data_IF_327723316256
#
_entry.id   IF_327723316256
#
_cell.length_a   1.000
_cell.length_b   1.000
_cell.length_c   1.000
_cell.angle_alpha   90.00
_cell.angle_beta   90.00
_cell.angle_gamma   90.00
#
_symmetry.space_group_name_H-M   'P 1'
#
loop_
_entity.id
_entity.type
_entity.pdbx_description
1 polymer ?
#
# COMPACT_ATOMS: atom_id res chain seq x y z
N UNK A 1 23.69 -17.91 1.18
CA UNK A 1 23.36 -16.92 1.93
C UNK A 1 21.41 -16.83 2.60
N UNK A 2 21.47 -17.48 3.59
CA UNK A 2 20.68 -17.33 4.01
C UNK A 2 20.06 -16.37 4.54
N UNK A 3 18.76 -15.66 3.75
CA UNK A 3 17.95 -14.63 3.75
C UNK A 3 17.59 -14.34 5.50
N UNK A 4 18.25 -13.85 6.53
CA UNK A 4 17.91 -13.78 7.63
C UNK A 4 16.53 -12.65 8.11
N UNK A 5 15.86 -13.38 8.32
CA UNK A 5 14.48 -12.91 9.12
C UNK A 5 14.94 -11.86 9.59
N UNK A 6 14.31 -10.64 9.49
CA UNK A 6 14.60 -9.47 10.09
C UNK A 6 14.25 -9.51 11.45
N UNK A 7 15.00 -9.18 12.57
CA UNK A 7 14.45 -9.06 14.23
C UNK A 7 13.07 -8.48 14.54
N UNK A 8 12.68 -8.52 15.35
CA UNK A 8 11.47 -7.95 15.88
C UNK A 8 11.79 -6.58 16.49
N UNK A 9 12.94 -6.16 16.68
CA UNK A 9 13.37 -4.37 16.41
C UNK A 9 13.91 -3.84 15.05
N UNK A 10 14.29 -4.24 14.30
CA UNK A 10 13.65 -4.51 12.90
C UNK A 10 12.65 -4.25 12.18
N UNK A 11 11.71 -4.73 12.62
CA UNK A 11 9.87 -4.41 12.36
C UNK A 11 9.72 -3.17 12.51
N UNK A 12 9.99 -3.24 14.19
CA UNK A 12 9.94 -1.73 14.67
C UNK A 12 10.11 -0.33 14.27
N UNK A 13 11.44 -0.66 13.10
CA UNK A 13 11.85 0.06 12.66
C UNK A 13 10.74 0.70 11.48
N UNK A 14 9.64 0.27 10.74
CA UNK A 14 8.55 0.22 10.16
C UNK A 14 7.29 0.25 10.82
N UNK A 15 6.88 -0.79 11.62
CA UNK A 15 5.90 -0.61 12.29
C UNK A 15 5.62 0.34 13.04
N UNK A 16 4.73 0.94 13.79
CA UNK A 16 4.37 1.60 14.77
C UNK A 16 3.53 0.41 15.63
N UNK A 17 3.07 0.32 17.01
CA UNK A 17 1.75 -0.64 18.10
C UNK A 17 0.72 1.07 18.21
N UNK A 18 -0.55 0.05 18.16
CA UNK A 18 -1.44 1.42 19.06
C UNK A 18 -0.40 1.72 20.18
N UNK A 19 -0.02 1.03 21.13
CA UNK A 19 0.95 1.57 22.34
C UNK A 19 1.91 2.48 21.99
N UNK A 20 3.27 2.58 21.10
CA UNK A 20 4.01 3.04 20.68
C UNK A 20 2.98 4.62 20.00
N UNK A 21 2.42 4.20 19.44
CA UNK A 21 1.46 5.76 19.34
C UNK A 21 0.74 6.66 20.17
N UNK A 22 0.26 5.80 20.95
CA UNK A 22 -0.27 6.50 22.26
C UNK A 22 0.53 7.21 23.68
N UNK A 23 2.25 6.54 23.22
CA UNK A 23 3.29 7.13 24.01
C UNK A 23 3.64 8.21 23.25
N UNK A 24 3.84 8.52 22.10
CA UNK A 24 4.14 9.50 21.26
C UNK A 24 3.24 10.75 20.73
N UNK A 25 1.74 10.49 21.08
CA UNK A 25 1.12 11.87 20.48
C UNK A 25 1.73 13.28 20.93
N UNK A 26 2.60 13.33 22.01
CA UNK A 26 2.82 14.51 22.48
C UNK A 26 4.59 14.61 21.52
N UNK A 27 4.50 14.16 21.27
CA UNK A 27 6.40 14.13 20.33
C UNK A 27 6.45 14.97 19.21
N UNK A 28 7.27 15.81 19.57
CA UNK A 28 7.04 17.02 18.55
C UNK A 28 7.83 16.26 17.07
N UNK A 29 8.52 15.32 17.59
CA UNK A 29 9.35 14.52 16.45
C UNK A 29 8.90 13.64 15.82
N UNK A 30 7.38 13.52 16.04
CA UNK A 30 6.32 12.38 15.56
C UNK A 30 4.96 12.58 14.79
N UNK A 31 4.72 12.75 13.77
CA UNK A 31 3.28 13.11 13.25
C UNK A 31 2.94 12.01 12.46
N UNK A 32 0.92 11.95 12.92
CA UNK A 32 0.27 10.89 12.92
C UNK A 32 -0.40 11.66 11.53
N UNK A 33 -0.84 10.60 10.77
CA UNK A 33 -1.75 10.84 9.21
C UNK A 33 -2.63 9.90 9.14
N UNK A 34 -4.16 9.97 9.02
CA UNK A 34 -4.90 9.34 8.73
C UNK A 34 -4.87 9.10 7.05
N UNK A 35 -4.77 8.26 6.65
CA UNK A 35 -4.84 8.44 4.57
C UNK A 35 -6.45 7.91 4.76
N UNK A 36 -7.34 8.83 4.43
CA UNK A 36 -8.98 9.13 4.01
C UNK A 36 -9.15 8.26 2.80
N UNK A 37 -10.52 7.79 2.56
CA UNK A 37 -10.85 7.55 1.31
C UNK A 37 -12.39 8.65 0.80
N UNK A 38 -11.90 8.71 0.00
CA UNK A 38 -13.44 9.68 -0.84
C UNK A 38 -14.41 9.09 -0.20
N UNK A 39 -14.50 8.04 -0.35
CA UNK A 39 -15.88 6.48 0.17
C UNK A 39 -16.22 6.99 1.27
N UNK A 40 -15.83 7.40 2.27
CA UNK A 40 -16.08 7.79 3.47
C UNK A 40 -15.27 8.85 4.10
N UNK A 41 -15.85 10.17 3.53
CA UNK A 41 -15.64 10.87 3.91
C UNK A 41 -15.39 11.63 4.89
N UNK A 42 -16.56 11.34 6.09
CA UNK A 42 -16.93 11.73 7.60
C UNK A 42 -16.32 11.12 8.46
N UNK A 43 -15.04 9.56 7.73
CA UNK A 43 -14.72 8.83 8.75
C UNK A 43 -13.65 9.60 9.45
N UNK A 44 -12.83 10.75 9.11
CA UNK A 44 -11.95 11.66 9.96
C UNK A 44 -12.84 12.17 11.14
N UNK A 45 -13.66 13.08 10.44
CA UNK A 45 -14.29 14.00 11.07
C UNK A 45 -15.06 13.10 12.61
N UNK A 46 -15.86 12.09 12.17
CA UNK A 46 -16.37 11.42 13.15
C UNK A 46 -15.61 10.85 14.51
N UNK A 47 -14.16 10.71 14.28
CA UNK A 47 -13.07 10.58 15.15
C UNK A 47 -11.64 9.82 14.35
N UNK A 48 -10.88 10.83 14.94
CA UNK A 48 -9.55 10.43 14.24
C UNK A 48 -8.48 10.29 15.46
N UNK A 49 -7.31 9.85 15.54
CA UNK A 49 -5.83 9.92 16.54
C UNK A 49 -5.99 11.27 17.19
N UNK A 50 -5.32 11.87 18.07
CA UNK A 50 -4.93 13.43 18.46
C UNK A 50 -3.95 14.10 17.60
N UNK A 51 -4.20 14.61 17.14
CA UNK A 51 -3.53 15.34 16.26
C UNK A 51 -2.70 14.83 14.97
N UNK A 52 -3.75 13.55 14.43
CA UNK A 52 -3.66 13.36 13.32
C UNK A 52 -4.10 14.39 12.06
N UNK A 53 -3.14 14.24 10.70
CA UNK A 53 -3.98 15.26 9.75
C UNK A 53 -4.71 14.44 9.42
N UNK A 54 -5.38 14.56 8.17
CA UNK A 54 -6.06 14.09 7.29
C UNK A 54 -5.53 14.12 5.81
N UNK A 55 -5.37 12.99 5.24
CA UNK A 55 -4.79 12.96 3.73
C UNK A 55 -6.02 12.44 2.59
N UNK A 56 -6.87 13.11 2.25
CA UNK A 56 -7.57 11.96 1.14
C UNK A 56 -6.92 11.36 -0.34
N UNK A 57 -6.53 10.39 0.29
CA UNK A 57 -5.30 9.44 -0.36
C UNK A 57 -5.47 10.66 -2.03
N UNK A 58 -6.44 10.07 -2.94
CA UNK A 58 -6.36 10.83 -4.20
C UNK A 58 -6.33 12.41 -4.14
N UNK A 59 -6.37 12.74 -3.59
CA UNK A 59 -6.46 14.29 -3.39
C UNK A 59 -5.07 14.99 -2.96
N UNK A 60 -4.41 13.94 -1.73
CA UNK A 60 -3.33 14.11 -1.55
C UNK A 60 -2.03 13.77 -2.16
N UNK A 61 -2.38 12.63 -2.88
CA UNK A 61 -0.87 11.41 -3.59
C UNK A 61 -1.47 11.58 -4.57
N UNK A 62 -2.03 11.90 -5.20
CA UNK A 62 -2.43 11.46 -6.92
C UNK A 62 -2.29 13.17 -7.64
N UNK A 63 -1.83 13.83 -8.98
CA UNK A 63 -1.64 14.34 -9.90
C UNK A 63 -3.32 14.65 -10.17
N UNK A 64 -3.51 15.95 -10.16
CA UNK A 64 -5.62 16.12 -10.14
C UNK A 64 -5.86 16.04 -11.53
N UNK A 65 -5.15 15.67 -12.40
CA UNK A 65 -5.62 15.70 -14.07
C UNK A 65 -4.69 13.99 -14.65
N UNK A 66 -3.74 14.19 -14.22
CA UNK A 66 -2.76 12.90 -15.19
C UNK A 66 -3.19 11.79 -14.18
N UNK A 67 -3.34 10.43 -14.53
CA UNK A 67 -3.03 9.37 -13.62
C UNK A 67 -2.07 8.72 -13.17
N UNK A 68 -1.07 9.87 -12.39
CA UNK A 68 -0.09 9.97 -11.83
C UNK A 68 -0.02 10.68 -10.39
N UNK A 69 0.98 10.43 -9.98
CA UNK A 69 1.67 10.88 -8.53
C UNK A 69 1.59 12.00 -8.24
N UNK A 70 1.49 12.81 -6.74
CA UNK A 70 1.63 14.17 -6.72
C UNK A 70 3.28 14.40 -7.36
N UNK A 71 3.40 15.70 -7.58
CA UNK A 71 4.22 16.10 -7.95
C UNK A 71 5.60 16.24 -6.98
N UNK A 72 6.75 16.00 -7.08
CA UNK A 72 7.75 16.41 -6.32
C UNK A 72 7.76 17.74 -5.28
N UNK A 73 7.13 18.95 -6.40
CA UNK A 73 6.45 20.12 -5.40
C UNK A 73 5.52 20.01 -5.10
N UNK A 74 4.61 19.45 -4.98
CA UNK A 74 3.10 19.61 -4.77
C UNK A 74 3.31 18.83 -2.93
N UNK A 75 4.22 17.31 -3.31
CA UNK A 75 4.41 16.57 -1.99
C UNK A 75 4.89 17.47 -1.17
N UNK A 76 6.01 18.17 -1.88
CA UNK A 76 6.88 19.21 -0.67
C UNK A 76 5.98 20.35 0.13
N UNK A 77 5.05 20.58 -0.70
CA UNK A 77 3.75 21.69 0.04
C UNK A 77 2.86 21.05 0.75
N UNK A 78 2.44 19.68 0.80
CA UNK A 78 1.51 18.95 1.29
C UNK A 78 2.04 18.06 2.38
N UNK A 79 3.41 18.50 2.44
CA UNK A 79 4.29 17.68 3.99
C UNK A 79 4.51 19.21 4.36
N UNK A 80 4.67 20.54 4.00
CA UNK A 80 4.89 21.72 4.89
C UNK A 80 3.60 22.00 5.03
N UNK A 81 2.43 22.15 4.69
CA UNK A 81 0.58 22.25 5.24
C UNK A 81 0.70 21.52 6.38
N UNK A 82 1.37 20.47 6.10
CA UNK A 82 0.97 19.52 7.56
C UNK A 82 1.69 19.67 8.18
N UNK A 83 2.45 19.92 8.57
CA UNK A 83 3.28 20.89 9.85
C UNK A 83 4.61 19.85 9.32
N UNK A 84 5.16 19.43 8.49
CA UNK A 84 5.87 18.09 8.63
C UNK A 84 7.51 18.98 8.53
N UNK A 85 8.47 18.30 8.66
CA UNK A 85 10.23 18.36 8.39
C UNK A 85 10.82 17.24 7.72
N UNK A 86 11.91 17.59 7.13
CA UNK A 86 12.40 16.30 6.11
C UNK A 86 12.84 15.27 7.37
N UNK A 87 12.80 15.29 8.61
CA UNK A 87 13.63 14.41 9.42
C UNK A 87 11.99 13.92 10.46
N UNK A 88 11.04 14.19 10.48
CA UNK A 88 9.88 14.04 10.81
C UNK A 88 9.29 12.66 10.64
N UNK A 89 8.98 11.83 11.56
CA UNK A 89 8.42 9.94 11.52
C UNK A 89 7.03 10.18 11.59
N UNK A 90 6.83 9.95 10.62
CA UNK A 90 5.41 10.27 9.84
C UNK A 90 4.86 8.70 10.15
N UNK A 91 3.75 8.68 10.69
CA UNK A 91 2.92 7.45 11.22
C UNK A 91 1.69 7.62 10.10
N UNK A 92 1.75 6.31 9.72
CA UNK A 92 0.39 6.47 8.45
C UNK A 92 -0.13 5.54 9.12
N UNK A 93 -1.90 5.78 9.06
CA UNK A 93 -2.81 4.97 9.62
C UNK A 93 -4.06 4.76 8.20
N UNK A 94 -5.15 4.61 8.70
CA UNK A 94 -6.07 4.39 7.74
C UNK A 94 -7.20 3.11 8.30
N UNK A 95 -8.52 3.69 7.58
CA UNK A 95 -9.55 2.41 7.72
C UNK A 95 -9.04 0.95 7.53
N UNK A 96 -8.25 0.97 6.43
CA UNK A 96 -7.72 -0.28 5.79
C UNK A 96 -6.31 -0.37 5.55
N UNK A 97 -5.35 -1.29 6.00
CA UNK A 97 -4.21 -1.12 6.08
C UNK A 97 -3.55 -0.79 4.34
N UNK A 98 -4.26 -1.33 3.67
CA UNK A 98 -3.74 -0.69 2.63
C UNK A 98 -4.02 0.58 2.00
N UNK A 99 -4.25 1.48 2.67
CA UNK A 99 -4.15 3.01 2.19
C UNK A 99 -3.21 3.02 2.89
N UNK A 100 -2.48 2.63 4.13
CA UNK A 100 -1.19 3.39 4.77
C UNK A 100 -0.08 2.79 3.67
N UNK A 101 -0.35 1.42 3.45
CA UNK A 101 1.14 1.37 2.56
C UNK A 101 0.79 1.76 1.11
N UNK A 102 -0.22 2.28 1.00
CA UNK A 102 0.06 2.81 -0.26
C UNK A 102 0.21 4.33 -0.60
N UNK A 103 0.28 5.09 0.93
CA UNK A 103 1.00 6.54 1.30
C UNK A 103 1.88 6.05 1.39
N UNK A 104 2.32 5.07 2.00
CA UNK A 104 4.14 4.74 2.28
C UNK A 104 4.57 4.61 1.06
N UNK A 105 4.38 4.45 0.28
CA UNK A 105 4.84 3.32 -1.00
C UNK A 105 5.33 4.79 -1.81
N UNK A 106 3.98 5.82 -2.11
CA UNK A 106 4.68 7.37 -2.38
C UNK A 106 5.19 8.21 -1.46
N UNK A 107 5.48 8.23 -0.55
CA UNK A 107 6.00 8.66 0.32
C UNK A 107 7.61 8.43 0.29
N UNK A 108 7.58 7.25 0.09
CA UNK A 108 9.32 7.08 -0.27
C UNK A 108 9.68 7.31 -1.63
N UNK A 109 8.56 6.75 -2.72
CA UNK A 109 8.98 7.76 -3.90
C UNK A 109 9.40 8.84 -3.86
N UNK A 110 8.66 9.57 -3.38
CA UNK A 110 8.69 11.13 -2.93
C UNK A 110 10.18 11.49 -1.90
N UNK A 111 11.07 10.71 -1.84
CA UNK A 111 12.23 10.49 -0.76
C UNK A 111 12.17 10.85 0.61
N UNK A 112 10.65 10.82 1.37
CA UNK A 112 10.94 11.07 2.54
C UNK A 112 10.96 9.33 3.51
N UNK A 113 11.68 9.48 4.00
CA UNK A 113 12.20 8.37 4.78
C UNK A 113 11.65 8.04 6.39
N UNK A 114 11.83 8.73 7.16
CA UNK A 114 11.28 8.76 8.12
C UNK A 114 9.69 7.72 8.05
N UNK A 115 9.41 6.83 7.64
CA UNK A 115 8.20 6.41 7.81
C UNK A 115 7.54 5.03 8.69
N UNK A 116 6.63 5.44 9.46
CA UNK A 116 5.65 4.18 9.63
C UNK A 116 4.34 4.14 9.45
N UNK A 117 4.25 2.46 9.58
CA UNK A 117 2.33 2.00 9.28
C UNK A 117 2.58 1.86 10.91
N UNK A 118 1.11 2.35 11.38
CA UNK A 118 0.11 1.43 12.55
C UNK A 118 -0.47 0.15 12.06
N UNK A 119 0.40 -1.34 13.15
CA UNK A 119 0.01 -1.96 12.85
C UNK A 119 -0.49 -2.38 12.86
N UNK A 120 -2.24 -2.65 12.32
CA UNK A 120 -3.78 -2.51 12.57
C UNK A 120 -4.29 -1.38 11.69
N UNK A 121 -5.58 -1.36 12.23
CA UNK A 121 -6.40 -0.19 11.30
C UNK A 121 -6.80 0.89 12.38
N UNK A 122 -8.04 2.06 12.02
CA UNK A 122 -8.45 2.84 12.71
C UNK A 122 -9.68 1.96 13.74
N UNK A 123 -9.95 0.93 13.34
CA UNK A 123 -11.28 0.32 14.13
C UNK A 123 -10.39 -0.21 15.75
N UNK A 124 -9.19 -0.94 15.13
CA UNK A 124 -7.86 -1.71 16.44
C UNK A 124 -8.11 -0.17 17.64
N UNK A 125 -7.47 0.99 16.94
CA UNK A 125 -7.65 1.66 18.11
C UNK A 125 -8.35 2.33 19.00
N UNK A 126 -9.80 2.39 18.22
CA UNK A 126 -11.42 2.54 18.77
C UNK A 126 -11.32 1.50 19.83
N UNK A 127 -11.74 0.21 19.23
CA UNK A 127 -11.71 -1.05 19.88
C UNK A 127 -10.72 -1.31 21.12
N UNK A 128 -9.73 -1.01 21.25
CA UNK A 128 -8.38 -1.04 22.30
C UNK A 128 -8.97 0.46 23.63
N UNK A 129 -9.95 1.50 23.16
CA UNK A 129 -10.64 2.49 23.91
C UNK A 129 -9.81 3.64 24.03
N UNK A 130 -8.88 3.79 22.80
CA UNK A 130 -7.71 4.73 23.06
C UNK A 130 -8.42 6.25 22.77
N UNK A 131 -7.84 7.08 23.12
CA UNK A 131 -8.37 8.39 22.63
C UNK A 131 -8.62 8.79 21.35
N UNK A 132 -9.64 9.66 20.91
CA UNK A 132 -10.38 9.96 20.05
C UNK A 132 -10.24 11.59 19.69
N UNK A 133 -10.41 12.13 19.01
CA UNK A 133 -10.80 13.67 18.52
C UNK A 133 -11.65 13.51 17.04
N UNK A 134 -12.47 14.78 17.07
CA UNK A 134 -13.39 14.74 16.38
C UNK A 134 -12.64 16.67 15.26
N UNK A 135 -12.38 17.22 16.39
CA UNK A 135 -11.60 18.56 16.36
C UNK A 135 -10.38 18.80 15.29
N UNK A 136 -10.37 19.26 14.71
CA UNK A 136 -9.50 19.55 13.49
C UNK A 136 -8.14 19.84 14.17
N UNK A 137 -6.71 19.31 13.78
CA UNK A 137 -5.40 19.85 14.58
C UNK A 137 -4.97 21.04 14.32
N UNK A 138 -4.55 22.02 15.15
CA UNK A 138 -3.83 23.02 14.86
C UNK A 138 -2.50 22.86 14.52
N UNK A 139 -2.39 23.00 13.01
CA UNK A 139 -1.21 22.52 12.26
C UNK A 139 -0.52 24.00 12.14
N UNK A 140 1.01 24.07 12.26
CA UNK A 140 1.53 25.09 12.27
C UNK A 140 2.50 24.82 11.14
N UNK A 141 2.42 25.57 9.67
CA UNK A 141 3.55 24.91 8.79
C UNK A 141 5.03 24.83 8.97
N UNK A 142 5.44 23.78 8.60
CA UNK A 142 6.96 23.91 8.75
C UNK A 142 7.58 23.53 7.40
N UNK A 143 9.06 23.93 7.09
CA UNK A 143 9.19 23.93 5.68
C UNK A 143 9.90 22.48 5.46
N UNK A 144 9.60 22.11 4.27
CA UNK A 144 9.90 20.88 3.55
C UNK A 144 10.59 21.32 2.62
N UNK A 145 11.73 20.33 2.33
CA UNK A 145 12.33 20.69 1.17
C UNK A 145 12.27 19.67 -0.17
N UNK A 146 12.15 20.53 -1.60
CA UNK A 146 11.43 19.34 -2.17
C UNK A 146 13.15 18.40 -2.47
N UNK A 147 12.47 16.69 -2.56
CA UNK A 147 13.18 15.78 -2.30
C UNK A 147 13.54 15.37 -3.68
N UNK A 148 14.88 14.10 -3.77
CA UNK A 148 15.08 13.07 -5.05
C UNK A 148 14.01 12.30 -5.03
N UNK A 149 13.54 12.22 -6.37
CA UNK A 149 12.54 10.92 -6.97
C UNK A 149 13.08 9.53 -6.93
N UNK A 150 13.16 8.68 -6.29
CA UNK A 150 12.81 7.70 -6.24
C UNK A 150 12.22 6.46 -7.21
N UNK A 151 11.86 6.46 -8.56
CA UNK A 151 11.12 5.49 -8.59
C UNK A 151 11.48 3.64 -8.69
N UNK A 152 12.44 3.69 -8.52
CA UNK A 152 12.68 1.82 -8.65
C UNK A 152 12.22 1.22 -7.69
N UNK A 153 10.77 1.47 -7.46
CA UNK A 153 10.36 0.29 -6.31
C UNK A 153 8.49 0.09 -7.28
N UNK A 154 9.00 1.10 -8.27
CA UNK A 154 7.53 1.49 -9.15
C UNK A 154 8.18 0.61 -10.71
N UNK A 155 6.73 -0.47 -11.72
CA UNK A 155 7.42 -0.75 -12.89
C UNK A 155 5.79 -0.29 -13.64
N UNK A 156 6.31 0.09 -14.93
CA UNK A 156 5.24 0.59 -15.70
C UNK A 156 4.74 -0.86 -16.45
N UNK A 157 3.70 -0.78 -17.30
CA UNK A 157 3.08 -1.75 -18.42
C UNK A 157 4.18 -2.46 -19.29
N UNK A 158 4.69 -1.74 -20.00
CA UNK A 158 5.80 -1.88 -20.77
C UNK A 158 7.01 -3.09 -20.39
N UNK A 159 7.05 -2.84 -18.92
CA UNK A 159 8.03 -3.10 -18.03
C UNK A 159 7.69 -4.74 -17.42
N UNK A 160 6.58 -5.00 -17.24
CA UNK A 160 5.58 -5.98 -17.05
C UNK A 160 5.41 -7.10 -18.14
N UNK A 161 4.61 -6.47 -18.78
CA UNK A 161 4.70 -6.94 -20.57
C UNK A 161 6.43 -8.07 -21.04
N UNK A 162 7.43 -6.93 -20.96
CA UNK A 162 8.93 -7.21 -21.42
C UNK A 162 9.27 -8.34 -20.24
N UNK A 163 8.87 -8.99 -19.09
CA UNK A 163 9.04 -9.74 -18.20
C UNK A 163 8.27 -10.93 -17.95
N UNK A 164 6.76 -10.84 -18.69
CA UNK A 164 6.11 -12.29 -18.56
C UNK A 164 6.71 -13.49 -18.80
N UNK A 165 7.83 -13.58 -19.24
CA UNK A 165 8.44 -15.05 -19.46
C UNK A 165 9.63 -15.29 -18.77
N UNK A 166 10.14 -13.94 -17.89
CA UNK A 166 11.32 -14.19 -17.19
C UNK A 166 11.00 -14.74 -16.44
N UNK A 167 12.17 -15.85 -16.09
CA UNK A 167 11.52 -17.41 -14.45
C UNK A 167 12.65 -16.39 -13.03
N UNK A 168 13.17 -15.60 -13.51
CA UNK A 168 13.83 -14.69 -12.20
C UNK A 168 12.55 -13.58 -11.78
N UNK A 169 11.46 -13.57 -12.20
CA UNK A 169 10.77 -12.66 -11.76
C UNK A 169 9.28 -13.35 -11.33
N UNK A 170 8.53 -13.12 -9.86
CA UNK A 170 7.37 -13.57 -9.84
C UNK A 170 6.16 -12.38 -9.81
N UNK A 171 5.22 -12.51 -10.32
CA UNK A 171 4.21 -11.67 -10.61
C UNK A 171 3.11 -11.85 -9.20
N UNK A 172 2.90 -10.86 -8.40
CA UNK A 172 1.79 -11.61 -7.65
C UNK A 172 0.60 -10.91 -7.98
N UNK A 173 -0.38 -11.50 -7.90
CA UNK A 173 -1.90 -10.73 -7.68
C UNK A 173 -2.56 -10.74 -6.52
N UNK A 174 -2.47 -9.19 -5.99
CA UNK A 174 -3.02 -9.49 -4.68
C UNK A 174 -4.55 -9.11 -4.57
N UNK A 175 -5.67 -9.52 -5.59
CA UNK A 175 -6.79 -9.36 -5.71
C UNK A 175 -7.38 -10.51 -5.06
N UNK A 176 -8.87 -10.16 -5.05
CA UNK A 176 -9.76 -11.29 -4.42
C UNK A 176 -9.91 -12.85 -5.51
N UNK A 177 -10.26 -13.63 -5.00
CA UNK A 177 -10.07 -15.03 -5.80
C UNK A 177 -11.15 -15.05 -7.02
N UNK A 178 -12.08 -13.96 -7.01
CA UNK A 178 -13.41 -14.15 -8.09
C UNK A 178 -12.26 -13.06 -9.00
N UNK A 179 -11.52 -12.08 -8.42
CA UNK A 179 -10.88 -11.10 -9.65
C UNK A 179 -9.93 -11.83 -10.21
N UNK A 180 -9.51 -12.58 -9.84
CA UNK A 180 -8.43 -13.67 -10.03
C UNK A 180 -8.76 -14.80 -11.20
N UNK A 181 -9.39 -14.90 -10.92
CA UNK A 181 -9.81 -16.07 -11.86
C UNK A 181 -11.07 -15.46 -13.35
N UNK A 182 -11.44 -14.51 -12.85
CA UNK A 182 -12.08 -13.99 -13.76
C UNK A 182 -13.33 -13.68 -13.69
N UNK A 183 -14.24 -13.74 -12.70
CA UNK A 183 -15.30 -13.66 -12.25
C UNK A 183 -15.83 -12.46 -12.59
N UNK A 184 -15.04 -11.52 -12.34
CA UNK A 184 -14.85 -10.55 -11.77
C UNK A 184 -13.68 -9.21 -11.62
N UNK A 185 -14.37 -7.95 -12.42
CA UNK A 185 -12.98 -7.07 -12.23
C UNK A 185 -12.75 -6.27 -11.07
N UNK A 186 -13.59 -6.35 -10.21
CA UNK A 186 -14.18 -5.46 -9.01
C UNK A 186 -14.11 -6.50 -7.73
N UNK A 187 -13.51 -6.17 -6.35
CA UNK A 187 -14.06 -7.26 -5.42
C UNK A 187 -15.85 -6.86 -5.19
N UNK A 188 -16.00 -8.35 -4.45
CA UNK A 188 -17.51 -8.47 -4.40
C UNK A 188 -18.57 -7.74 -3.32
N UNK A 189 -17.96 -6.83 -2.62
CA UNK A 189 -18.30 -5.82 -1.44
C UNK A 189 -18.81 -4.55 -2.66
N UNK A 190 -18.29 -4.16 -3.87
CA UNK A 190 -18.59 -3.36 -4.75
C UNK A 190 -20.09 -3.65 -5.34
N UNK A 191 -21.31 -3.15 -5.01
CA UNK A 191 -22.61 -3.50 -5.84
C UNK A 191 -22.18 -3.80 -7.56
N UNK A 192 -21.48 -2.46 -7.92
CA UNK A 192 -21.19 -2.36 -9.58
C UNK A 192 -19.63 -3.01 -9.87
N UNK A 193 -19.58 -3.76 -10.54
CA UNK A 193 -18.30 -4.98 -11.04
C UNK A 193 -17.77 -3.33 -12.23
N UNK A 194 -17.01 -3.11 -11.73
CA UNK A 194 -16.29 -1.89 -12.61
C UNK A 194 -14.52 -1.82 -12.44
N UNK A 195 -13.88 -1.35 -12.95
CA UNK A 195 -12.32 -0.94 -12.67
C UNK A 195 -11.27 -1.16 -14.24
N UNK A 196 -12.17 -1.91 -15.08
CA UNK A 196 -11.43 -2.74 -16.08
C UNK A 196 -12.66 -3.17 -17.37
N UNK A 197 -12.15 -3.58 -18.76
CA UNK A 197 -13.20 -3.88 -19.63
C UNK A 197 -12.75 -5.48 -19.18
N UNK A 198 -11.87 -5.95 -19.40
CA UNK A 198 -12.20 -7.72 -19.07
C UNK A 198 -11.59 -7.71 -18.04
N UNK A 199 -12.19 -9.19 -17.74
CA UNK A 199 -11.92 -10.00 -16.44
C UNK A 199 -10.75 -11.00 -16.51
N UNK A 200 -10.32 -11.42 -15.45
CA UNK A 200 -8.81 -12.77 -15.44
C UNK A 200 -7.91 -12.31 -14.64
N UNK A 201 -6.63 -12.30 -15.20
CA UNK A 201 -4.91 -11.93 -14.68
C UNK A 201 -4.44 -11.72 -15.40
N UNK A 202 -2.82 -11.18 -15.18
CA UNK A 202 -2.08 -10.89 -16.19
C UNK A 202 -1.40 -12.68 -16.00
N UNK A 203 -1.06 -13.21 -17.29
CA UNK A 203 -0.43 -14.56 -17.66
C UNK A 203 0.88 -14.79 -17.04
N UNK A 204 0.75 -15.91 -15.79
CA UNK A 204 1.92 -16.17 -15.62
C UNK A 204 2.12 -15.38 -13.54
N UNK A 205 0.94 -15.02 -13.85
CA UNK A 205 0.95 -14.24 -12.11
C UNK A 205 0.32 -15.28 -11.41
N UNK A 206 1.11 -15.26 -10.04
CA UNK A 206 0.58 -16.01 -8.91
C UNK A 206 -0.47 -15.19 -8.08
N UNK A 207 -1.73 -16.11 -7.70
CA UNK A 207 -2.39 -15.64 -6.77
C UNK A 207 -2.23 -15.44 -5.39
N UNK A 208 -2.05 -14.47 -4.46
CA UNK A 208 -2.09 -14.42 -3.39
C UNK A 208 -3.04 -13.39 -2.50
N UNK A 209 -4.13 -13.89 -2.43
CA UNK A 209 -4.90 -12.69 -1.71
C UNK A 209 -4.57 -12.29 -0.59
N UNK A 210 -4.58 -10.84 -0.81
CA UNK A 210 -4.04 -9.80 0.43
C UNK A 210 -4.46 -10.16 1.67
N UNK A 211 -5.79 -10.57 1.69
CA UNK A 211 -6.37 -10.58 3.39
C UNK A 211 -6.11 -11.82 4.24
N UNK A 212 -5.35 -12.58 3.61
CA UNK A 212 -4.70 -13.77 3.96
C UNK A 212 -3.65 -13.58 4.80
N UNK A 213 -2.61 -12.14 4.54
CA UNK A 213 -1.77 -11.86 5.25
C UNK A 213 -1.61 -11.05 6.57
N UNK A 214 -3.30 -10.89 7.01
CA UNK A 214 -3.82 -10.47 7.64
C UNK A 214 -4.56 -10.63 9.09
N UNK A 215 -4.16 -10.20 10.00
CA UNK A 215 -5.44 -10.61 11.26
C UNK A 215 -6.20 -10.23 11.17
N UNK A 216 -7.68 -10.48 11.45
CA UNK A 216 -8.93 -10.03 11.70
C UNK A 216 -8.59 -8.53 12.29
N UNK A 217 -7.80 -8.30 12.93
CA UNK A 217 -7.54 -6.33 13.52
C UNK A 217 -7.17 -5.88 12.58
N UNK A 218 -6.80 -6.35 11.67
CA UNK A 218 -5.94 -5.90 10.19
C UNK A 218 -4.46 -5.61 10.57
N UNK A 219 -3.96 -6.59 11.62
CA UNK A 219 -2.03 -6.33 12.03
C UNK A 219 -2.21 -7.54 11.22
N UNK A 220 -0.39 -7.25 10.66
CA UNK A 220 0.30 -8.10 10.16
C UNK A 220 0.50 -9.52 10.29
N UNK A 221 0.53 -10.51 9.97
CA UNK A 221 0.32 -11.97 10.31
C UNK A 221 2.41 -12.21 10.57
N UNK A 222 2.13 -13.30 11.47
CA UNK A 222 3.96 -13.30 12.00
C UNK A 222 4.71 -13.17 10.92
N UNK A 223 6.09 -13.35 10.52
CA UNK A 223 7.19 -12.84 10.14
C UNK A 223 7.05 -14.43 9.62
N UNK A 224 7.54 -15.89 10.11
CA UNK A 224 7.11 -17.08 9.47
C UNK A 224 6.20 -17.18 8.40
N UNK A 225 4.65 -16.74 8.79
CA UNK A 225 3.43 -16.80 8.12
C UNK A 225 3.46 -16.25 6.91
N UNK A 226 4.33 -14.67 6.71
CA UNK A 226 4.21 -14.13 5.76
C UNK A 226 5.38 -14.69 4.50
N UNK A 227 6.60 -15.17 5.45
CA UNK A 227 7.18 -15.43 4.38
C UNK A 227 7.22 -17.07 3.89
N UNK A 228 6.62 -18.00 4.75
CA UNK A 228 5.98 -19.12 3.90
C UNK A 228 4.65 -18.73 2.90
N UNK A 229 4.14 -17.89 2.95
CA UNK A 229 2.85 -17.26 2.17
C UNK A 229 3.48 -16.68 0.96
N UNK A 230 4.60 -15.90 0.95
CA UNK A 230 5.35 -15.60 -0.26
C UNK A 230 5.82 -16.63 -1.29
N UNK A 231 6.55 -17.70 0.13
CA UNK A 231 7.70 -18.99 -0.69
C UNK A 231 6.51 -19.62 -1.03
N UNK A 232 5.12 -20.02 -0.45
CA UNK A 232 4.49 -20.92 -1.38
C UNK A 232 3.98 -20.67 -2.77
N UNK A 233 3.94 -19.58 -3.31
CA UNK A 233 4.04 -18.74 -4.51
C UNK A 233 5.35 -18.89 -5.63
N UNK A 234 6.53 -18.94 -4.99
CA UNK A 234 7.72 -19.08 -5.46
C UNK A 234 8.20 -17.42 -5.12
N UNK A 235 7.88 -16.65 -4.69
CA UNK A 235 8.16 -15.53 -4.62
C UNK A 235 9.33 -15.54 -3.39
N UNK A 236 10.56 -15.66 -3.76
CA UNK A 236 11.59 -15.79 -2.96
C UNK A 236 12.71 -14.66 -2.83
N UNK A 237 13.66 -14.31 -1.83
CA UNK A 237 14.61 -13.14 -1.82
C UNK A 237 15.51 -13.26 -3.29
N UNK A 238 15.75 -14.07 -3.77
CA UNK A 238 16.39 -14.36 -4.91
C UNK A 238 15.99 -14.01 -6.31
N UNK A 239 14.26 -13.35 -6.38
CA UNK A 239 13.54 -13.34 -7.49
C UNK A 239 12.94 -11.64 -7.83
N UNK A 240 13.08 -10.81 -8.60
CA UNK A 240 12.13 -9.97 -8.46
C UNK A 240 10.75 -10.16 -8.37
N UNK A 241 10.21 -9.66 -7.49
CA UNK A 241 8.79 -9.15 -7.24
C UNK A 241 8.38 -8.40 -7.74
N UNK A 242 7.33 -8.46 -8.51
CA UNK A 242 6.40 -7.47 -9.03
C UNK A 242 4.88 -7.55 -8.62
N UNK A 243 4.37 -6.99 -7.70
CA UNK A 243 2.69 -7.10 -7.30
C UNK A 243 1.85 -5.81 -7.77
N UNK A 244 0.69 -6.41 -7.97
CA UNK A 244 -0.45 -5.51 -8.39
C UNK A 244 -1.56 -5.82 -7.68
N UNK A 245 -3.10 -5.07 -8.04
CA UNK A 245 -4.19 -5.22 -7.92
C UNK A 245 -4.75 -4.84 -8.81
N UNK A 246 -6.18 -3.89 -8.05
CA UNK A 246 -7.00 -3.45 -9.19
C UNK A 246 -6.39 -1.82 -9.52
N UNK A 247 -6.11 -1.39 -8.41
CA UNK A 247 -4.94 -0.25 -8.29
C UNK A 247 -3.85 0.39 -7.50
N UNK A 248 -3.26 -0.31 -7.40
CA UNK A 248 -1.93 -0.78 -6.86
C UNK A 248 -1.95 -0.71 -5.03
N UNK A 249 -3.26 -0.34 -4.48
CA UNK A 249 -3.54 -0.23 -2.84
C UNK A 249 -2.79 -1.22 -2.49
N UNK A 250 -3.59 -2.74 -2.81
CA UNK A 250 -3.37 -3.64 -2.09
C UNK A 250 -2.20 -4.60 -2.64
N UNK A 251 -1.90 -4.09 -3.84
CA UNK A 251 -0.55 -4.37 -4.07
C UNK A 251 0.96 -3.68 -3.23
N UNK A 252 0.80 -2.94 -3.06
CA UNK A 252 1.65 -1.77 -2.07
C UNK A 252 1.76 -2.46 -0.86
N UNK A 253 1.04 -3.46 -0.59
CA UNK A 253 1.18 -4.24 0.80
C UNK A 253 2.13 -5.55 0.50
N UNK A 254 2.18 -6.12 -0.64
CA UNK A 254 3.18 -7.39 -1.02
C UNK A 254 4.61 -6.63 -1.06
N UNK A 255 4.67 -5.40 -1.54
CA UNK A 255 6.10 -4.93 -1.61
C UNK A 255 6.01 -3.89 -0.02
N UNK A 256 5.39 -3.45 0.48
CA UNK A 256 5.90 -3.26 1.59
C UNK A 256 6.04 -4.77 2.56
N UNK A 257 5.81 -5.91 2.75
CA UNK A 257 5.86 -7.15 3.54
C UNK A 257 7.51 -7.65 2.51
N UNK A 258 7.63 -7.57 1.59
CA UNK A 258 8.76 -8.72 0.73
C UNK A 258 9.85 -7.38 1.18
N UNK A 259 10.03 -6.11 1.27
CA UNK A 259 10.85 -5.38 0.66
C UNK A 259 11.54 -4.94 2.74
N UNK A 260 10.11 -4.06 3.62
CA UNK A 260 10.09 -3.82 4.95
C UNK A 260 10.29 -4.97 5.62
N UNK A 261 9.41 -6.04 5.72
CA UNK A 261 9.27 -6.72 7.15
C UNK A 261 10.13 -8.28 6.57
N UNK A 262 10.48 -8.47 5.59
CA UNK A 262 11.06 -10.32 4.99
C UNK A 262 12.75 -9.36 4.12
N UNK A 263 12.85 -7.95 3.93
CA UNK A 263 14.12 -8.06 3.35
C UNK A 263 14.64 -7.97 1.74
N UNK A 264 13.70 -7.98 1.07
CA UNK A 264 14.03 -8.57 -0.26
C UNK A 264 14.17 -7.64 -0.93
N UNK A 265 15.24 -7.51 -1.75
CA UNK A 265 15.78 -6.51 -2.49
C UNK A 265 15.44 -5.78 -3.40
N UNK A 266 14.49 -6.70 -4.80
CA UNK A 266 14.32 -6.30 -5.65
C UNK A 266 12.45 -7.00 -5.57
N UNK A 267 11.99 -5.62 -4.96
CA UNK A 267 10.25 -5.40 -4.86
C UNK A 267 9.83 -3.87 -5.72
N UNK A 268 8.56 -4.57 -6.27
CA UNK A 268 8.25 -3.35 -7.06
C UNK A 268 6.70 -3.71 -7.45
N UNK A 269 6.10 -2.07 -7.55
CA UNK A 269 4.61 -2.34 -8.08
C UNK A 269 4.53 -2.14 -9.15
N UNK A 270 3.67 -2.67 -9.81
CA UNK A 270 2.78 -1.95 -10.99
C UNK A 270 1.82 -1.51 -11.09
N UNK A 271 2.03 -0.42 -10.94
CA UNK A 271 1.03 0.88 -10.55
C UNK A 271 -0.49 0.56 -11.38
N UNK A 272 -0.06 0.33 -12.49
CA UNK A 272 -1.86 0.78 -13.67
C UNK A 272 -2.21 -0.51 -13.09
N UNK A 273 -1.99 -1.51 -12.78
CA UNK A 273 -2.40 -2.54 -12.32
C UNK A 273 -3.50 -3.35 -12.93
N UNK A 274 -4.40 -4.03 -12.83
CA UNK A 274 -5.31 -4.47 -13.48
C UNK A 274 -6.82 -3.40 -14.00
N UNK A 275 -6.90 -2.60 -13.66
CA UNK A 275 -7.49 -1.36 -14.26
C UNK A 275 -7.00 -0.82 -15.54
N UNK A 276 -5.24 -0.74 -15.86
CA UNK A 276 -4.68 -0.54 -17.20
C UNK A 276 -5.00 -1.72 -18.01
N UNK A 277 -4.08 -2.90 -16.99
CA UNK A 277 -3.95 -3.81 -17.90
C UNK A 277 -5.25 -4.59 -18.70
N UNK A 278 -6.29 -4.67 -17.46
CA UNK A 278 -7.44 -5.17 -18.45
C UNK A 278 -8.05 -4.40 -19.16
N UNK A 279 -7.94 -2.96 -19.40
CA UNK A 279 -8.59 -2.33 -20.65
C UNK A 279 -8.08 -1.73 -21.39
N UNK A 280 -6.38 -2.11 -21.62
CA UNK A 280 -6.34 -2.13 -22.88
C UNK A 280 -6.22 -2.80 -23.99
N UNK A 281 -5.87 -2.07 -25.14
CA UNK A 281 -6.27 -3.26 -26.56
C UNK A 281 -4.82 -4.18 -26.62
N UNK A 282 -5.37 -5.62 -26.97
CA UNK A 282 -3.81 -6.29 -27.02
C UNK A 282 -3.01 -6.92 -26.03
N UNK A 283 -3.09 -6.26 -24.46
CA UNK A 283 -2.77 -6.76 -23.66
C UNK A 283 -3.18 -8.72 -23.25
N UNK A 284 -2.39 -9.39 -22.82
CA UNK A 284 -2.55 -10.59 -23.16
C UNK A 284 -3.36 -10.82 -21.76
N UNK A 285 -4.34 -11.75 -21.37
CA UNK A 285 -4.89 -11.93 -20.13
C UNK A 285 -4.81 -13.99 -20.50
N UNK A 286 -5.45 -14.59 -18.57
CA UNK A 286 -5.74 -16.05 -18.76
C UNK A 286 -7.55 -15.30 -17.47
N UNK A 287 -8.48 -15.85 -18.20
CA UNK A 287 -9.80 -16.04 -17.91
C UNK A 287 -9.95 -17.37 -17.72
N UNK A 288 -9.83 -17.62 -15.84
CA UNK A 288 -10.04 -19.61 -15.80
C UNK A 288 -11.19 -19.51 -16.00
N UNK A 289 -12.59 -18.80 -15.82
CA UNK A 289 -13.78 -18.98 -15.71
C UNK A 289 -14.77 -18.96 -16.73
N UNK A 290 -13.82 -18.87 -18.34
CA UNK A 290 -14.38 -18.86 -19.62
C UNK A 290 -13.41 -20.23 -19.89
N UNK A 291 -12.48 -20.94 -19.44
CA UNK A 291 -11.49 -21.94 -19.53
C UNK A 291 -12.26 -23.48 -19.31
N UNK A 292 -12.72 -24.15 -20.81
CA UNK A 292 -13.25 -25.02 -20.40
C UNK A 292 -14.90 -25.04 -20.76
N UNK A 293 -15.35 -23.62 -21.28
CA UNK A 293 -16.56 -23.66 -21.70
C UNK A 293 -16.72 -23.42 -23.16
N UNK A 294 -15.68 -23.69 -23.89
CA UNK A 294 -15.47 -23.69 -25.55
C UNK A 294 -15.41 -25.15 -25.47
#
# INVERSE_FOLDING_TARGET
LKGSILSKEAISEWLASTDWIAKNLDNPDVRIVEVGNLKDPDAYSSGHIPGAVHWPWQESLWHPTMREFVTPHDFAELMSKSGFHHDTTVVLYSGQIQFSTYAFWVCTMRGHKNLKIMNGNKNLWSQEGRPQMQNLPRITPAEYPIRDVDESCRIGRQGVLAGLENPGRILVDMRTPDEYIGERVSPNWFSVDHGAVRKGHIPGAKHLYYATLLNENETFKSLSYLQNAFNGIGATSDKEIVSYCRLSHRGTMAWFITKFLLGYSRVKVYDGSWTEWGSIVGMPIVNKSIEGKS
#
